data_IF_510171685810
#
_entry.id   IF_510171685810
#
_cell.length_a   1.000
_cell.length_b   1.000
_cell.length_c   1.000
_cell.angle_alpha   90.00
_cell.angle_beta   90.00
_cell.angle_gamma   90.00
#
_symmetry.space_group_name_H-M   'P 1'
#
loop_
_entity.id
_entity.type
_entity.pdbx_description
1 polymer ?
#
# COMPACT_ATOMS: atom_id res chain seq x y z
N UNK A 1 0.29 -18.19 15.85
CA UNK A 1 0.77 -17.90 14.07
C UNK A 1 0.74 -16.65 13.53
N UNK A 2 2.22 -16.21 13.54
CA UNK A 2 2.07 -14.41 12.54
C UNK A 2 2.25 -14.78 11.09
N UNK A 3 1.48 -14.25 10.30
CA UNK A 3 1.91 -14.08 8.99
C UNK A 3 2.23 -13.03 8.77
N UNK A 4 3.39 -12.89 8.13
CA UNK A 4 4.29 -11.70 7.56
C UNK A 4 5.01 -11.51 6.10
N UNK A 5 4.94 -11.00 5.59
CA UNK A 5 5.19 -10.87 3.97
C UNK A 5 6.34 -9.78 3.72
N UNK A 6 6.94 -9.58 2.66
CA UNK A 6 7.79 -8.40 2.47
C UNK A 6 7.27 -8.11 1.17
N UNK A 7 7.02 -7.27 0.66
CA UNK A 7 6.53 -6.62 -0.85
C UNK A 7 7.59 -5.49 -1.14
N UNK A 8 7.87 -5.61 -2.46
CA UNK A 8 8.47 -4.18 -3.49
C UNK A 8 7.50 -2.92 -3.99
N UNK A 9 7.77 -1.80 -3.95
CA UNK A 9 6.35 -0.98 -4.84
C UNK A 9 7.32 -0.85 -5.75
N UNK A 10 6.20 -1.59 -6.88
CA UNK A 10 6.45 -1.47 -8.14
C UNK A 10 6.28 -0.21 -9.10
N UNK A 11 4.95 0.62 -8.35
CA UNK A 11 4.81 1.71 -9.26
C UNK A 11 3.62 2.42 -7.95
N UNK A 12 3.61 3.90 -8.57
CA UNK A 12 3.38 4.83 -7.71
C UNK A 12 2.51 5.96 -8.86
N UNK A 13 0.92 5.64 -8.68
CA UNK A 13 0.12 6.46 -10.19
C UNK A 13 -0.56 7.31 -9.14
N UNK A 14 -0.46 9.03 -9.59
CA UNK A 14 -1.10 10.15 -8.75
C UNK A 14 -2.19 9.87 -10.56
N UNK A 15 -3.82 10.34 -9.62
CA UNK A 15 -4.72 10.72 -10.48
C UNK A 15 -5.76 11.81 -9.57
N UNK A 16 -6.67 12.48 -10.10
CA UNK A 16 -7.41 13.15 -9.13
C UNK A 16 -8.81 12.39 -8.85
N UNK A 17 -9.16 12.63 -7.60
CA UNK A 17 -10.66 12.11 -7.21
C UNK A 17 -11.65 13.19 -6.87
N UNK A 18 -12.41 12.85 -6.34
CA UNK A 18 -13.77 14.11 -5.76
C UNK A 18 -13.55 13.57 -4.53
N UNK A 19 -13.18 14.39 -3.52
CA UNK A 19 -13.63 14.48 -2.16
C UNK A 19 -14.18 15.20 -0.89
N UNK A 20 -14.46 15.49 0.10
CA UNK A 20 -14.89 16.45 0.62
C UNK A 20 -13.67 17.48 1.07
N UNK A 21 -13.60 18.59 0.60
CA UNK A 21 -12.34 19.50 0.71
C UNK A 21 -12.63 20.73 1.98
N UNK A 22 -14.18 20.78 2.21
CA UNK A 22 -14.45 21.76 3.13
C UNK A 22 -15.70 21.47 3.52
N UNK A 23 -16.30 22.67 4.04
CA UNK A 23 -17.59 22.71 4.35
C UNK A 23 -17.89 24.49 4.53
N UNK A 24 -19.12 24.78 3.72
CA UNK A 24 -20.18 25.89 3.62
C UNK A 24 -19.97 26.58 5.20
N UNK A 25 -20.63 27.78 5.34
CA UNK A 25 -21.31 28.58 6.36
C UNK A 25 -21.71 27.89 7.13
N UNK A 26 -22.76 27.49 6.30
CA UNK A 26 -23.92 26.40 6.56
C UNK A 26 -23.65 24.81 7.30
N UNK A 27 -22.52 24.25 7.30
CA UNK A 27 -21.97 23.21 7.97
C UNK A 27 -22.44 22.25 6.47
N UNK A 28 -22.54 22.84 4.97
CA UNK A 28 -22.70 21.84 4.13
C UNK A 28 -21.24 20.94 3.74
N UNK A 29 -21.14 19.87 3.26
CA UNK A 29 -20.24 19.86 3.06
C UNK A 29 -19.57 20.20 1.12
N UNK A 30 -18.48 20.75 1.21
CA UNK A 30 -18.17 20.84 -0.23
C UNK A 30 -16.97 20.14 -0.77
N UNK A 31 -17.04 20.05 -2.23
CA UNK A 31 -16.48 18.84 -2.80
C UNK A 31 -16.09 19.15 -3.82
N UNK A 32 -14.35 18.53 -4.04
CA UNK A 32 -13.34 19.26 -4.70
C UNK A 32 -12.70 18.60 -5.46
N UNK A 33 -12.14 18.19 -6.69
CA UNK A 33 -10.58 17.82 -6.88
C UNK A 33 -9.64 17.59 -5.90
N UNK A 34 -9.09 16.44 -5.82
CA UNK A 34 -8.14 16.14 -4.86
C UNK A 34 -6.92 15.01 -5.05
N UNK A 35 -5.67 15.11 -5.16
CA UNK A 35 -4.89 14.08 -5.60
C UNK A 35 -5.00 12.90 -4.96
N UNK A 36 -5.06 12.09 -5.63
CA UNK A 36 -4.97 10.37 -5.59
C UNK A 36 -3.64 9.57 -5.71
N UNK A 37 -3.19 9.01 -4.30
CA UNK A 37 -1.95 8.33 -4.81
C UNK A 37 -2.27 6.60 -4.87
N UNK A 38 -2.18 5.85 -5.88
CA UNK A 38 -2.29 4.22 -5.93
C UNK A 38 -1.02 3.71 -6.17
N UNK A 39 -1.01 2.96 -5.08
CA UNK A 39 0.48 2.59 -5.05
C UNK A 39 0.22 0.69 -5.22
N UNK A 40 1.00 0.57 -6.05
CA UNK A 40 1.22 -1.29 -6.46
C UNK A 40 2.24 -1.73 -6.13
N UNK A 41 2.49 -2.30 -5.55
CA UNK A 41 3.54 -3.75 -4.58
C UNK A 41 3.45 -4.70 -5.06
N UNK A 42 4.28 -5.39 -5.60
CA UNK A 42 4.47 -7.33 -5.57
C UNK A 42 5.49 -8.18 -4.32
N UNK A 43 5.13 -9.21 -3.81
CA UNK A 43 5.97 -10.14 -3.07
C UNK A 43 7.67 -10.08 -3.67
N UNK A 44 8.20 -9.81 -2.51
CA UNK A 44 9.80 -9.94 -2.63
C UNK A 44 9.95 -11.71 -2.74
N UNK A 45 10.63 -12.33 -3.77
CA UNK A 45 11.16 -13.58 -3.18
C UNK A 45 12.64 -14.07 -3.01
N UNK A 46 13.19 -14.95 -2.55
CA UNK A 46 13.96 -15.19 -2.10
C UNK A 46 14.76 -16.09 -3.08
N UNK A 47 14.31 -16.08 -4.00
CA UNK A 47 14.93 -16.78 -5.61
C UNK A 47 15.99 -18.23 -5.00
N UNK A 48 15.08 -19.03 -4.57
CA UNK A 48 16.09 -20.06 -3.81
C UNK A 48 17.28 -20.06 -3.27
N UNK A 49 17.30 -18.93 -2.95
CA UNK A 49 18.57 -19.10 -1.45
C UNK A 49 17.83 -19.52 0.03
N UNK A 50 18.57 -20.28 0.67
CA UNK A 50 17.85 -21.19 1.70
C UNK A 50 17.81 -20.12 3.10
N UNK A 51 18.77 -19.31 2.62
CA UNK A 51 19.39 -18.62 4.16
C UNK A 51 18.37 -16.95 4.23
N UNK A 52 18.00 -17.11 2.91
CA UNK A 52 17.34 -15.48 2.52
C UNK A 52 16.02 -15.69 3.76
N UNK A 53 15.75 -14.49 4.26
CA UNK A 53 14.77 -14.43 5.03
C UNK A 53 13.37 -14.92 3.47
N UNK A 54 13.06 -14.29 2.52
CA UNK A 54 12.29 -14.40 2.06
C UNK A 54 11.64 -15.95 1.29
N UNK A 55 12.78 -16.97 1.53
CA UNK A 55 12.31 -18.18 1.19
C UNK A 55 11.27 -18.92 2.04
N UNK A 56 11.62 -18.06 3.24
CA UNK A 56 10.61 -18.30 4.65
C UNK A 56 9.03 -17.56 4.35
N UNK A 57 9.17 -16.64 3.23
CA UNK A 57 7.82 -15.94 3.01
C UNK A 57 7.49 -16.56 1.60
N UNK A 58 7.93 -17.02 1.10
CA UNK A 58 7.26 -18.21 0.07
C UNK A 58 6.11 -19.44 0.31
N UNK A 59 6.26 -20.32 1.49
CA UNK A 59 5.57 -20.93 2.14
C UNK A 59 3.96 -20.64 2.26
N UNK A 60 3.96 -19.14 2.80
CA UNK A 60 2.76 -18.12 3.19
C UNK A 60 2.28 -17.23 2.14
N UNK A 61 3.33 -16.92 1.34
CA UNK A 61 2.18 -16.06 0.17
C UNK A 61 3.11 -16.38 -1.01
N UNK A 62 3.18 -17.32 -1.74
CA UNK A 62 3.62 -17.65 -2.97
C UNK A 62 3.57 -16.52 -4.16
N UNK A 63 2.06 -16.07 -4.60
CA UNK A 63 1.90 -15.05 -4.87
C UNK A 63 0.60 -13.49 -4.28
N UNK A 64 0.71 -12.24 -4.90
CA UNK A 64 -0.31 -11.42 -4.38
C UNK A 64 0.42 -10.17 -5.06
N UNK A 65 -0.37 -9.42 -4.75
CA UNK A 65 -0.41 -8.06 -5.96
C UNK A 65 -0.96 -7.31 -4.09
N UNK A 66 -0.40 -6.09 -3.78
CA UNK A 66 -1.04 -5.11 -2.58
C UNK A 66 -1.45 -3.75 -3.53
N UNK A 67 -2.26 -3.48 -3.51
CA UNK A 67 -3.00 -2.33 -4.38
C UNK A 67 -3.89 -1.52 -3.47
N UNK A 68 -3.22 -0.20 -3.00
CA UNK A 68 -3.65 0.70 -2.27
C UNK A 68 -3.87 2.34 -3.07
N UNK A 69 -5.35 2.55 -2.42
CA UNK A 69 -5.58 4.19 -3.13
C UNK A 69 -5.53 4.88 -2.22
N UNK A 70 -4.94 6.39 -1.35
CA UNK A 70 -5.41 7.03 -0.78
C UNK A 70 -5.19 8.38 -1.42
N UNK A 71 -6.31 9.23 -0.41
CA UNK A 71 -6.07 10.86 -0.92
C UNK A 71 -4.83 11.35 0.05
N UNK A 72 -4.55 10.86 1.53
CA UNK A 72 -3.69 11.25 2.49
C UNK A 72 -2.55 11.31 1.87
N UNK A 73 -2.01 12.99 1.33
CA UNK A 73 -0.44 12.71 1.24
C UNK A 73 0.91 12.37 2.16
N UNK A 74 0.28 12.30 3.10
CA UNK A 74 1.10 11.76 4.05
C UNK A 74 1.38 10.46 4.04
N UNK A 75 0.28 9.53 3.79
CA UNK A 75 0.04 7.84 3.78
C UNK A 75 0.93 7.72 2.27
N UNK A 76 0.51 8.16 1.18
CA UNK A 76 1.02 8.32 -0.04
C UNK A 76 2.98 8.59 -0.40
N UNK A 77 2.93 9.52 0.46
CA UNK A 77 4.14 9.87 0.23
C UNK A 77 5.19 9.15 1.73
N UNK A 78 4.64 7.87 2.14
CA UNK A 78 5.46 6.80 2.92
C UNK A 78 6.23 5.89 2.28
N UNK A 79 5.29 6.12 0.81
CA UNK A 79 5.59 4.73 -0.24
C UNK A 79 6.73 5.24 -1.50
N UNK A 80 7.98 4.55 -1.39
CA UNK A 80 8.99 4.92 -2.20
C UNK A 80 9.28 3.94 -3.28
N UNK A 81 8.91 4.70 -4.52
CA UNK A 81 9.43 3.67 -5.61
C UNK A 81 10.57 2.60 -5.85
N UNK A 82 10.57 1.07 -6.07
CA UNK A 82 11.48 0.40 -5.46
C UNK A 82 11.84 -0.04 -4.39
N UNK A 83 11.64 0.41 -3.23
CA UNK A 83 11.40 0.06 -1.76
C UNK A 83 10.95 -0.89 -1.16
N UNK A 84 11.12 -1.96 -0.01
CA UNK A 84 11.07 -3.27 0.38
C UNK A 84 10.27 -2.32 1.43
N UNK A 85 8.76 -2.99 2.17
CA UNK A 85 8.10 -3.01 2.94
C UNK A 85 7.31 -4.18 3.33
N UNK A 86 7.39 -4.44 5.02
CA UNK A 86 6.97 -5.57 5.65
C UNK A 86 5.33 -5.21 6.07
N UNK A 87 4.65 -6.31 5.80
CA UNK A 87 3.57 -6.22 5.97
C UNK A 87 3.33 -7.42 6.72
N UNK A 88 2.53 -7.29 8.02
CA UNK A 88 2.10 -7.72 8.99
C UNK A 88 0.61 -8.03 8.98
N UNK A 89 0.15 -9.57 9.09
CA UNK A 89 -1.58 -9.74 8.47
C UNK A 89 -1.55 -10.22 10.24
N UNK A 90 -3.00 -9.22 11.10
CA UNK A 90 -3.21 -9.35 12.02
C UNK A 90 -4.87 -9.56 12.03
N UNK A 91 -5.73 -10.54 12.31
CA UNK A 91 -7.12 -11.35 12.00
C UNK A 91 -7.78 -9.79 12.58
N UNK A 92 -8.81 -9.58 11.93
CA UNK A 92 -9.65 -8.67 12.64
C UNK A 92 -10.73 -9.60 13.51
N UNK A 93 -11.52 -8.80 14.58
CA UNK A 93 -12.38 -9.46 15.46
C UNK A 93 -13.72 -8.96 15.14
#
# INVERSE_FOLDING_TARGET
MTVRAKFKVDSIERSTTTAKTGEDAAGKPIYGPVETQTIKLFPVYGNDDPTHENTKFWHYTPAGEIRLSTINKAAGDYFELGKEYYIDFVKAE
#
